data_IF_350706551449
#
_entry.id   IF_350706551449
#
_cell.length_a   1.000
_cell.length_b   1.000
_cell.length_c   1.000
_cell.angle_alpha   90.00
_cell.angle_beta   90.00
_cell.angle_gamma   90.00
#
_symmetry.space_group_name_H-M   'P 1'
#
loop_
_entity.id
_entity.type
_entity.pdbx_description
1 polymer ?
#
# COMPACT_ATOMS: atom_id res chain seq x y z
N UNK A 1 -26.19 9.33 5.73
CA UNK A 1 -24.74 9.30 6.01
C UNK A 1 -24.20 8.01 7.11
N UNK A 2 -23.05 7.85 7.46
CA UNK A 2 -22.18 6.53 7.39
C UNK A 2 -21.05 6.86 8.16
N UNK A 3 -20.62 6.23 9.52
CA UNK A 3 -19.27 6.31 10.44
C UNK A 3 -18.02 6.46 9.16
N UNK A 4 -17.18 7.23 8.78
CA UNK A 4 -16.02 8.05 8.01
C UNK A 4 -15.08 8.41 9.37
N UNK A 5 -13.85 7.82 9.20
CA UNK A 5 -12.82 7.89 10.03
C UNK A 5 -11.12 8.12 9.74
N UNK A 6 -10.52 8.46 10.13
CA UNK A 6 -9.15 8.20 9.81
C UNK A 6 -8.68 8.07 11.25
N UNK A 7 -7.55 6.93 10.98
CA UNK A 7 -6.91 6.49 12.67
C UNK A 7 -5.07 6.79 12.18
N UNK A 8 -5.19 8.23 13.20
CA UNK A 8 -3.49 8.47 12.70
C UNK A 8 -2.81 8.61 14.66
N UNK A 9 -1.59 9.11 14.80
CA UNK A 9 -1.41 8.80 15.93
C UNK A 9 -0.22 9.86 15.64
N UNK A 10 0.75 10.79 17.26
CA UNK A 10 1.50 11.98 17.05
C UNK A 10 3.04 11.48 16.58
N UNK A 11 3.55 10.12 16.17
CA UNK A 11 4.59 9.64 16.17
C UNK A 11 4.22 8.20 15.02
N UNK A 12 5.46 7.90 14.41
CA UNK A 12 5.40 5.91 13.73
C UNK A 12 5.39 4.96 14.88
N UNK A 13 5.08 3.68 15.05
CA UNK A 13 5.05 3.41 15.90
C UNK A 13 4.12 3.29 17.76
N UNK A 14 3.40 4.20 17.12
CA UNK A 14 2.25 4.01 18.41
C UNK A 14 1.46 3.52 18.37
N UNK A 15 1.27 2.14 17.99
CA UNK A 15 0.37 1.24 17.53
C UNK A 15 -1.49 1.44 16.82
N UNK A 16 -0.90 2.17 16.06
CA UNK A 16 -1.63 2.53 14.47
C UNK A 16 -2.55 1.18 14.29
N UNK A 17 -1.46 1.09 13.90
CA UNK A 17 -1.87 -0.72 12.61
C UNK A 17 -2.77 -1.41 13.85
N UNK A 18 -2.38 -1.90 15.03
CA UNK A 18 -2.55 -3.05 16.24
C UNK A 18 -3.81 -2.70 16.15
N UNK A 19 -4.91 -1.13 16.28
CA UNK A 19 -5.79 -0.98 16.75
C UNK A 19 -6.47 -0.78 15.72
N UNK A 20 -6.28 -0.33 14.48
CA UNK A 20 -6.90 -0.85 13.36
C UNK A 20 -7.08 -2.00 13.44
N UNK A 21 -6.88 -2.75 13.50
CA UNK A 21 -6.68 -4.67 12.85
C UNK A 21 -7.85 -4.82 13.34
N UNK A 22 -7.84 -4.80 15.14
CA UNK A 22 -8.70 -4.97 15.92
C UNK A 22 -10.31 -4.60 15.86
N UNK A 23 -9.83 -3.21 15.31
CA UNK A 23 -11.15 -2.37 15.15
C UNK A 23 -12.37 -2.79 14.06
N UNK A 24 -11.18 -3.35 13.08
CA UNK A 24 -11.84 -3.65 11.59
C UNK A 24 -12.18 -5.38 11.96
N UNK A 25 -11.48 -5.72 12.51
CA UNK A 25 -11.94 -7.21 13.11
C UNK A 25 -13.76 -7.03 13.72
N UNK A 26 -13.70 -6.38 14.70
CA UNK A 26 -14.52 -6.05 15.54
C UNK A 26 -16.33 -5.76 14.89
N UNK A 27 -15.82 -5.12 13.79
CA UNK A 27 -16.76 -3.87 13.04
C UNK A 27 -16.88 -5.68 11.93
N UNK A 28 -16.03 -6.22 11.57
CA UNK A 28 -16.59 -7.35 10.77
C UNK A 28 -17.53 -8.26 11.17
N UNK A 29 -17.22 -8.68 12.73
CA UNK A 29 -17.88 -9.62 13.63
C UNK A 29 -19.12 -9.03 13.44
N UNK A 30 -19.22 -8.04 13.71
CA UNK A 30 -20.93 -7.40 13.55
C UNK A 30 -21.15 -7.11 12.89
N UNK A 31 -20.96 -7.50 11.31
CA UNK A 31 -21.28 -8.01 10.15
C UNK A 31 -21.58 -6.56 9.27
N UNK A 32 -20.82 -5.99 9.90
CA UNK A 32 -20.98 -4.29 9.05
C UNK A 32 -19.71 -4.63 7.66
N UNK A 33 -20.14 -3.85 6.79
CA UNK A 33 -19.28 -4.23 5.74
C UNK A 33 -18.36 -2.67 5.90
N UNK A 34 -16.85 -3.02 6.01
CA UNK A 34 -15.90 -1.85 6.00
C UNK A 34 -14.96 -1.43 5.12
N UNK A 35 -15.06 -0.61 4.61
CA UNK A 35 -13.59 -0.05 3.29
C UNK A 35 -13.34 0.21 4.15
N UNK A 36 -11.94 -0.14 3.68
CA UNK A 36 -10.84 0.13 4.44
C UNK A 36 -9.65 1.16 3.27
N UNK A 37 -8.99 1.90 3.89
CA UNK A 37 -8.23 2.39 2.73
C UNK A 37 -6.41 2.90 4.09
N UNK A 38 -5.60 3.02 3.21
CA UNK A 38 -4.22 3.18 3.63
C UNK A 38 -3.79 4.51 3.65
N UNK A 39 -3.22 5.49 4.27
CA UNK A 39 -2.76 6.65 3.98
C UNK A 39 -0.94 6.12 3.29
N UNK A 40 -0.72 6.97 1.98
CA UNK A 40 0.70 6.88 1.44
C UNK A 40 0.51 4.93 0.63
N UNK A 41 1.65 4.67 0.48
CA UNK A 41 2.23 3.72 -0.43
C UNK A 41 2.41 2.10 0.10
N UNK A 42 2.01 2.52 1.67
CA UNK A 42 2.31 0.21 1.90
C UNK A 42 1.27 -0.52 1.55
N UNK A 43 2.03 -0.91 0.76
CA UNK A 43 1.10 -2.57 0.46
C UNK A 43 0.56 -3.92 1.56
N UNK A 44 1.70 -3.67 2.77
CA UNK A 44 1.36 -4.55 3.49
C UNK A 44 0.21 -4.55 4.48
N UNK A 45 0.30 -3.45 4.94
CA UNK A 45 -0.57 -2.74 5.88
C UNK A 45 -2.48 -3.67 5.24
N UNK A 46 -2.06 -2.82 3.89
CA UNK A 46 -3.24 -3.25 2.75
C UNK A 46 -3.85 -4.79 3.20
N UNK A 47 -2.77 -5.80 3.03
CA UNK A 47 -2.93 -7.02 3.26
C UNK A 47 -3.80 -7.39 4.61
N UNK A 48 -3.12 -6.72 5.89
CA UNK A 48 -3.32 -6.82 7.17
C UNK A 48 -4.62 -6.23 7.13
N UNK A 49 -4.89 -5.49 6.62
CA UNK A 49 -6.39 -4.67 6.31
C UNK A 49 -7.15 -5.90 5.51
N UNK A 50 -6.73 -6.18 4.85
CA UNK A 50 -8.13 -7.21 3.81
C UNK A 50 -7.97 -8.39 4.77
N UNK A 51 -7.07 -8.81 5.54
CA UNK A 51 -7.68 -10.13 6.55
C UNK A 51 -8.34 -9.74 7.34
N UNK A 52 -8.08 -8.54 8.48
CA UNK A 52 -8.98 -8.36 9.37
C UNK A 52 -10.38 -7.36 8.94
N UNK A 53 -10.30 -7.51 7.93
CA UNK A 53 -12.09 -6.53 7.32
C UNK A 53 -12.58 -7.74 6.09
N UNK A 54 -11.95 -8.94 5.90
CA UNK A 54 -12.87 -9.46 4.73
C UNK A 54 -12.62 -8.80 3.50
N UNK A 55 -12.29 -7.84 2.80
CA UNK A 55 -12.28 -6.67 2.06
C UNK A 55 -11.30 -5.66 1.40
N UNK A 56 -11.14 -6.00 0.10
CA UNK A 56 -9.75 -5.01 -0.08
C UNK A 56 -9.42 -4.10 0.22
N UNK A 57 -8.14 -3.62 1.02
CA UNK A 57 -8.15 -2.01 1.67
C UNK A 57 -7.28 -1.23 -0.06
N UNK A 58 -7.44 0.21 0.10
CA UNK A 58 -6.96 0.89 -1.17
C UNK A 58 -5.95 1.89 -0.22
N UNK A 59 -5.41 1.89 -1.19
CA UNK A 59 -4.38 3.28 -0.94
C UNK A 59 -4.82 4.78 -1.16
N UNK A 60 -4.51 5.77 -0.62
CA UNK A 60 -4.30 6.62 -0.75
C UNK A 60 -3.27 7.53 -0.66
N UNK A 61 -2.60 8.52 -1.88
CA UNK A 61 -1.63 9.29 -1.82
C UNK A 61 -1.44 10.40 -2.38
N UNK A 62 -1.64 11.83 -1.82
CA UNK A 62 -1.70 12.72 -2.65
C UNK A 62 -0.18 13.05 -3.28
N UNK A 63 0.87 12.15 -3.24
CA UNK A 63 1.67 12.61 -3.96
C UNK A 63 1.54 11.81 -5.28
N UNK A 64 1.42 10.52 -4.85
CA UNK A 64 0.45 10.14 -6.76
C UNK A 64 -0.41 10.13 -7.41
N UNK A 65 -1.29 11.01 -6.71
CA UNK A 65 -2.34 11.42 -7.36
C UNK A 65 -2.99 12.74 -7.18
N UNK A 66 -3.94 13.29 -7.76
CA UNK A 66 -4.55 14.93 -7.70
C UNK A 66 -5.45 14.67 -6.72
N UNK A 67 -5.97 15.95 -5.81
CA UNK A 67 -7.12 16.15 -4.51
C UNK A 67 -8.12 15.32 -5.15
N UNK A 68 -8.76 15.52 -6.35
CA UNK A 68 -9.45 15.39 -6.97
C UNK A 68 -9.77 13.97 -7.23
N UNK A 69 -8.59 13.31 -7.85
CA UNK A 69 -8.51 11.81 -7.97
C UNK A 69 -8.80 10.56 -6.54
N UNK A 70 -7.81 11.22 -5.51
CA UNK A 70 -8.30 10.76 -4.00
C UNK A 70 -9.31 10.59 -3.60
N UNK A 71 -9.93 12.13 -4.19
CA UNK A 71 -11.97 11.73 -3.54
C UNK A 71 -12.88 11.32 -4.20
N UNK A 72 -12.37 10.79 -5.75
CA UNK A 72 -12.78 9.95 -6.36
C UNK A 72 -12.68 8.66 -6.05
N UNK A 73 -11.31 8.36 -5.62
CA UNK A 73 -11.09 6.69 -5.18
C UNK A 73 -11.92 6.33 -3.84
N UNK A 74 -11.77 7.64 -3.08
CA UNK A 74 -12.61 7.00 -2.09
C UNK A 74 -14.10 7.06 -1.93
N UNK A 75 -15.10 7.92 -2.46
CA UNK A 75 -16.34 7.69 -3.04
C UNK A 75 -16.66 6.81 -3.94
N UNK A 76 -15.73 6.39 -4.57
CA UNK A 76 -15.79 4.94 -5.63
C UNK A 76 -15.88 3.77 -5.07
N UNK A 77 -14.88 3.27 -3.91
CA UNK A 77 -14.87 2.28 -3.02
C UNK A 77 -15.46 2.36 -2.00
N UNK A 78 -15.27 3.29 -1.27
CA UNK A 78 -16.43 3.25 0.08
C UNK A 78 -17.97 3.37 -0.08
N UNK A 79 -18.54 3.62 -1.84
CA UNK A 79 -19.97 3.41 -1.89
C UNK A 79 -20.79 2.03 -1.16
N UNK A 80 -20.52 0.99 -1.46
CA UNK A 80 -21.28 0.04 -0.64
C UNK A 80 -21.07 -0.25 0.88
N UNK A 81 -20.03 0.47 1.76
CA UNK A 81 -19.75 0.18 2.72
C UNK A 81 -20.66 1.15 3.52
N UNK A 82 -20.68 0.28 5.29
CA UNK A 82 -21.36 0.64 6.03
C UNK A 82 -20.53 1.91 6.98
N UNK A 83 -19.31 1.03 7.19
CA UNK A 83 -18.63 2.26 7.21
C UNK A 83 -16.49 2.22 6.76
N UNK A 84 -16.18 3.48 6.99
CA UNK A 84 -15.06 3.83 6.37
C UNK A 84 -14.18 4.12 7.10
N UNK A 85 -12.85 2.83 7.38
CA UNK A 85 -11.95 3.36 8.19
C UNK A 85 -10.61 3.75 7.06
N UNK A 86 -9.89 4.87 7.13
CA UNK A 86 -8.82 5.26 6.86
C UNK A 86 -7.85 4.96 7.81
N UNK A 87 -6.58 4.01 7.85
CA UNK A 87 -5.34 4.51 8.22
C UNK A 87 -4.68 5.10 7.85
N UNK A 88 -3.64 5.71 8.92
CA UNK A 88 -2.84 7.37 8.08
C UNK A 88 -1.55 6.07 8.41
N UNK A 89 -0.42 7.06 7.76
CA UNK A 89 1.11 6.17 7.67
C UNK A 89 1.78 6.64 8.98
N UNK A 90 2.80 7.92 8.46
CA UNK A 90 3.25 8.69 10.00
C UNK A 90 2.37 8.89 10.84
N UNK A 91 3.20 9.92 11.63
CA UNK A 91 2.86 10.71 11.97
C UNK A 91 1.13 11.78 11.58
N UNK A 92 0.49 12.43 12.28
CA UNK A 92 -0.73 12.98 12.06
C UNK A 92 -0.18 14.13 10.72
N UNK A 93 0.96 14.75 11.56
CA UNK A 93 1.19 16.23 10.57
C UNK A 93 2.30 16.00 9.38
N UNK A 94 2.89 14.72 9.28
CA UNK A 94 3.84 13.96 8.51
C UNK A 94 3.75 14.14 7.33
N UNK A 95 4.24 14.85 6.47
CA UNK A 95 3.78 14.77 4.89
C UNK A 95 5.35 15.03 3.67
N UNK A 96 5.36 14.65 2.90
CA UNK A 96 6.61 15.35 2.27
C UNK A 96 6.96 16.47 1.60
N UNK A 97 6.16 17.38 2.06
CA UNK A 97 6.45 18.98 2.29
C UNK A 97 5.30 19.45 3.36
N UNK A 98 5.82 19.41 4.31
CA UNK A 98 5.54 19.94 5.51
C UNK A 98 3.92 19.24 5.78
N UNK A 99 2.73 19.30 6.00
CA UNK A 99 1.91 18.76 6.52
C UNK A 99 0.93 17.99 4.85
N UNK A 100 1.44 18.78 3.61
CA UNK A 100 1.08 18.12 2.13
C UNK A 100 1.28 16.74 2.05
N UNK A 101 0.22 16.00 1.59
CA UNK A 101 0.35 14.69 1.84
C UNK A 101 0.50 13.97 3.07
N UNK A 102 0.28 14.72 4.22
CA UNK A 102 0.46 13.62 5.47
C UNK A 102 -1.28 13.34 5.73
N UNK A 103 -1.38 12.32 6.81
CA UNK A 103 -2.44 11.89 7.20
C UNK A 103 -3.66 13.11 7.83
N UNK A 104 -2.82 14.26 7.96
CA UNK A 104 -3.96 15.65 8.09
C UNK A 104 -4.48 15.95 6.84
N UNK A 105 -3.65 15.96 5.72
CA UNK A 105 -4.10 16.56 4.59
C UNK A 105 -5.33 15.71 4.12
N UNK A 106 -5.44 14.13 4.06
CA UNK A 106 -5.96 13.61 3.72
C UNK A 106 -7.67 13.62 4.56
N UNK A 107 -7.20 13.89 5.51
CA UNK A 107 -8.62 14.15 6.97
C UNK A 107 -8.98 15.00 6.54
N UNK A 108 -8.51 16.46 6.28
CA UNK A 108 -8.72 17.93 5.83
C UNK A 108 -9.19 17.59 4.29
N UNK A 109 -9.14 16.52 3.47
CA UNK A 109 -9.57 16.85 2.34
C UNK A 109 -10.90 15.78 2.04
N UNK A 110 -10.82 15.11 2.78
CA UNK A 110 -12.66 13.97 2.76
C UNK A 110 -12.91 14.49 3.79
N UNK A 111 -13.08 15.55 4.69
CA UNK A 111 -13.85 16.05 5.63
C UNK A 111 -14.03 15.10 7.02
N UNK A 112 -12.98 14.09 7.18
CA UNK A 112 -13.44 12.80 7.77
C UNK A 112 -12.52 13.53 9.63
N UNK A 113 -12.95 12.70 10.51
CA UNK A 113 -12.77 13.44 11.87
C UNK A 113 -10.94 11.95 12.21
N UNK A 114 -10.59 12.90 12.89
CA UNK A 114 -9.44 12.10 13.43
C UNK A 114 -9.40 11.45 14.58
N UNK A 115 -9.15 9.58 15.04
CA UNK A 115 -9.12 9.53 15.68
C UNK A 115 -7.55 9.19 16.13
N UNK A 116 -7.11 9.41 17.18
CA UNK A 116 -5.21 9.82 17.30
C UNK A 116 -5.47 8.80 18.56
N UNK A 117 -4.36 7.33 17.98
CA UNK A 117 -3.71 6.61 18.58
C UNK A 117 -2.21 7.25 19.07
N UNK A 118 -2.43 6.77 20.86
CA UNK A 118 -1.58 7.56 21.50
C UNK A 118 -0.49 6.34 22.42
N UNK A 119 0.46 6.12 22.30
CA UNK A 119 1.44 5.45 23.10
C UNK A 119 1.27 5.76 24.36
N UNK A 120 0.91 5.20 25.65
CA UNK A 120 0.77 5.65 27.21
C UNK A 120 2.41 5.14 27.61
N UNK A 121 3.05 4.14 26.77
CA UNK A 121 4.22 3.30 27.83
C UNK A 121 4.61 4.44 28.67
N UNK A 122 5.18 5.29 28.19
CA UNK A 122 6.21 6.29 29.22
C UNK A 122 5.34 7.36 29.25
N UNK A 123 4.57 7.78 29.42
CA UNK A 123 3.82 9.03 29.63
C UNK A 123 2.56 8.60 30.76
N UNK A 124 1.86 9.79 31.52
CA UNK A 124 0.84 9.94 32.21
C UNK A 124 0.12 11.39 32.16
N UNK A 125 0.03 12.11 33.27
CA UNK A 125 -0.51 13.05 32.75
C UNK A 125 0.19 14.26 31.72
N UNK A 126 1.37 14.07 32.07
CA UNK A 126 1.95 14.61 30.87
C UNK A 126 1.69 14.49 29.59
N UNK A 127 1.06 13.89 29.16
CA UNK A 127 0.14 13.56 27.32
C UNK A 127 -0.78 14.55 27.61
N UNK A 128 -1.40 15.68 28.32
CA UNK A 128 -2.02 16.53 28.17
C UNK A 128 -1.99 17.98 27.66
N UNK A 129 -0.76 18.23 27.34
CA UNK A 129 0.04 19.40 25.96
C UNK A 129 -0.06 18.48 25.34
N UNK A 130 0.00 17.39 25.05
CA UNK A 130 0.77 16.76 23.68
C UNK A 130 -1.12 16.92 22.95
N UNK A 131 -1.78 16.29 23.86
CA UNK A 131 -3.39 15.99 23.34
C UNK A 131 -4.21 17.59 22.81
N UNK A 132 -3.70 18.25 23.48
CA UNK A 132 -3.94 19.74 23.84
C UNK A 132 -3.38 20.71 22.10
N UNK A 133 -2.44 20.24 21.77
CA UNK A 133 -1.34 20.70 20.63
C UNK A 133 -2.13 20.33 19.47
N UNK A 134 -2.06 18.79 19.55
CA UNK A 134 -3.12 18.16 18.39
C UNK A 134 -4.30 18.42 18.26
N UNK A 135 -5.10 18.71 18.64
CA UNK A 135 -6.37 19.06 19.05
C UNK A 135 -6.51 20.48 18.42
N UNK A 136 -5.56 21.53 18.51
CA UNK A 136 -5.82 23.04 18.46
C UNK A 136 -4.40 23.45 16.95
N UNK A 137 -3.45 22.70 16.78
CA UNK A 137 -2.35 23.34 16.05
C UNK A 137 -2.74 23.70 14.51
N UNK A 138 -4.35 22.75 14.09
CA UNK A 138 -4.69 23.63 12.89
C UNK A 138 -6.03 23.14 12.89
N UNK A 139 -6.95 23.82 12.69
CA UNK A 139 -8.69 24.51 12.68
C UNK A 139 -9.45 23.15 11.72
N UNK A 140 -8.77 23.12 11.01
CA UNK A 140 -9.49 22.35 9.78
C UNK A 140 -9.19 21.02 10.11
N UNK A 141 -8.46 20.35 10.96
CA UNK A 141 -8.27 18.90 11.40
C UNK A 141 -9.03 18.56 12.41
N UNK A 142 -9.89 17.66 12.38
CA UNK A 142 -10.81 17.06 13.25
C UNK A 142 -10.56 16.53 14.23
N UNK A 143 -9.86 16.54 15.31
CA UNK A 143 -9.58 15.62 16.38
C UNK A 143 -10.61 14.82 17.29
N UNK A 144 -11.76 13.76 17.05
CA UNK A 144 -12.70 13.58 17.26
C UNK A 144 -12.78 12.98 18.74
N UNK A 145 -11.00 11.92 18.75
CA UNK A 145 -11.03 11.27 20.48
C UNK A 145 -9.74 10.80 19.94
N UNK A 146 -9.08 10.15 21.25
CA UNK A 146 -7.96 9.29 21.90
C UNK A 146 -8.46 8.10 22.33
N UNK A 147 -7.28 6.78 21.94
CA UNK A 147 -6.86 5.71 22.12
C UNK A 147 -5.61 6.02 22.73
N UNK A 148 -5.78 5.18 23.76
CA UNK A 148 -4.31 5.11 24.50
C UNK A 148 -4.06 3.58 24.27
N UNK A 149 -3.18 3.28 23.85
CA UNK A 149 -1.92 2.12 23.58
C UNK A 149 -1.03 1.78 24.49
N UNK A 150 -0.45 0.69 25.27
CA UNK A 150 0.24 0.00 26.12
C UNK A 150 -0.07 0.92 27.51
N UNK A 151 -1.35 0.92 27.84
CA UNK A 151 -1.64 1.45 29.45
C UNK A 151 -1.50 0.03 30.55
N UNK A 152 -0.84 0.68 31.12
CA UNK A 152 -0.54 -0.46 32.36
C UNK A 152 -1.61 -1.02 33.73
N UNK A 153 -2.05 0.06 34.22
CA UNK A 153 -2.68 -0.04 35.05
C UNK A 153 -3.92 0.66 35.20
N UNK A 154 -5.14 0.29 35.59
CA UNK A 154 -6.08 0.93 36.08
C UNK A 154 -5.70 2.84 36.40
N UNK A 155 -4.62 2.93 37.24
CA UNK A 155 -4.59 4.08 38.05
C UNK A 155 -3.99 4.83 37.06
N UNK A 156 -3.46 4.29 36.05
CA UNK A 156 -2.28 4.58 34.78
C UNK A 156 -3.48 5.15 33.67
N UNK A 157 -4.57 4.51 33.68
CA UNK A 157 -5.42 4.90 32.70
C UNK A 157 -6.11 6.13 33.57
N UNK A 158 -6.91 6.06 34.85
CA UNK A 158 -6.90 7.51 35.33
C UNK A 158 -6.32 8.84 34.89
N UNK A 159 -4.64 8.87 35.05
CA UNK A 159 -4.74 9.92 34.81
C UNK A 159 -4.43 10.31 33.33
N UNK A 160 -4.67 9.53 32.85
CA UNK A 160 -4.82 9.53 30.78
C UNK A 160 -6.08 10.25 30.50
N UNK A 161 -7.37 9.72 31.45
CA UNK A 161 -8.65 9.97 31.45
C UNK A 161 -8.24 11.68 31.56
N UNK A 162 -8.38 12.00 33.06
CA UNK A 162 -7.67 13.74 33.95
C UNK A 162 -7.33 14.41 32.42
N UNK A 163 -6.14 13.82 31.88
CA UNK A 163 -5.16 14.62 31.02
C UNK A 163 -6.40 14.87 29.51
N UNK A 164 -6.97 14.01 29.03
CA UNK A 164 -8.50 13.96 28.02
C UNK A 164 -8.64 15.42 28.36
N UNK A 165 -10.01 15.22 29.37
CA UNK A 165 -10.64 15.83 30.22
C UNK A 165 -10.05 17.33 30.39
N UNK A 166 -8.75 17.73 30.60
CA UNK A 166 -8.06 19.08 31.03
C UNK A 166 -7.43 19.39 29.30
N UNK A 167 -7.46 18.62 28.46
CA UNK A 167 -7.35 18.89 26.83
C UNK A 167 -8.31 18.97 26.16
N UNK A 168 -9.75 18.88 26.70
CA UNK A 168 -11.03 18.72 26.12
C UNK A 168 -11.20 17.71 24.74
N UNK A 169 -10.41 16.71 25.09
CA UNK A 169 -10.89 15.85 23.90
C UNK A 169 -11.38 14.28 24.70
N UNK A 170 -12.02 13.41 23.64
CA UNK A 170 -12.68 12.97 23.96
C UNK A 170 -11.47 11.23 24.35
N UNK A 171 -12.10 10.75 25.55
CA UNK A 171 -11.34 8.98 25.67
C UNK A 171 -12.06 8.11 25.54
N UNK A 172 -11.81 7.78 24.23
CA UNK A 172 -12.54 6.07 23.62
C UNK A 172 -12.64 5.30 24.04
N UNK A 173 -10.87 4.99 25.08
CA UNK A 173 -10.77 3.78 25.31
C UNK A 173 -9.28 3.40 25.56
N UNK A 174 -8.90 2.29 25.47
CA UNK A 174 -7.36 2.05 25.23
C UNK A 174 -7.08 0.92 25.02
N UNK A 175 -5.70 0.30 25.03
CA UNK A 175 -5.41 -1.39 24.94
C UNK A 175 -4.39 -1.34 25.89
N UNK A 176 -4.10 -2.51 26.65
CA UNK A 176 -3.69 -2.69 27.42
C UNK A 176 -1.84 -3.09 26.71
N UNK A 177 -0.79 -3.15 27.55
CA UNK A 177 0.50 -3.84 26.89
C UNK A 177 0.35 -4.99 26.81
N UNK A 178 0.33 -5.01 25.62
CA UNK A 178 0.50 -6.67 24.89
C UNK A 178 1.85 -7.30 24.53
N UNK A 179 2.45 -8.08 25.14
CA UNK A 179 3.78 -8.74 25.44
C UNK A 179 4.02 -9.38 24.28
N UNK A 180 3.10 -10.57 23.79
CA UNK A 180 3.51 -11.29 22.38
C UNK A 180 2.91 -10.93 21.23
N UNK A 181 2.45 -9.82 21.02
CA UNK A 181 2.03 -9.16 19.75
C UNK A 181 2.91 -8.82 19.16
N UNK A 182 3.23 -9.43 17.79
CA UNK A 182 4.11 -8.98 16.81
C UNK A 182 3.88 -9.62 16.00
N UNK A 183 3.16 -8.22 14.44
CA UNK A 183 3.06 -8.90 13.25
C UNK A 183 3.97 -8.63 12.77
N UNK A 184 4.35 -9.73 11.62
CA UNK A 184 5.58 -10.49 10.90
C UNK A 184 5.91 -9.10 10.51
N UNK A 185 7.03 -9.07 10.85
CA UNK A 185 8.46 -8.17 9.70
C UNK A 185 7.87 -7.91 8.56
N UNK A 186 8.59 -6.92 8.04
CA UNK A 186 8.13 -6.55 6.22
C UNK A 186 8.85 -7.34 5.56
N UNK A 187 9.79 -8.23 6.38
CA UNK A 187 10.61 -9.35 5.12
C UNK A 187 10.30 -10.85 5.50
N UNK A 188 9.21 -11.17 6.55
CA UNK A 188 9.13 -12.46 6.65
C UNK A 188 7.59 -12.99 5.19
N UNK A 189 7.23 -11.99 4.28
CA UNK A 189 6.57 -12.53 3.45
C UNK A 189 5.06 -13.23 4.67
N UNK A 190 4.06 -12.87 3.33
CA UNK A 190 2.66 -13.34 3.73
C UNK A 190 2.54 -14.87 3.07
N UNK A 191 3.44 -15.59 3.63
CA UNK A 191 3.07 -17.57 3.48
C UNK A 191 1.60 -17.98 3.97
N UNK A 192 1.06 -18.84 3.34
CA UNK A 192 -0.03 -19.65 4.46
C UNK A 192 -0.11 -19.51 5.48
N UNK A 193 1.18 -19.77 6.59
CA UNK A 193 1.15 -20.30 7.92
C UNK A 193 1.29 -18.79 8.40
N UNK A 194 2.06 -17.81 7.82
CA UNK A 194 1.99 -16.91 8.47
C UNK A 194 0.57 -16.19 8.49
N UNK A 195 -0.21 -16.39 7.43
CA UNK A 195 -1.32 -15.74 7.29
C UNK A 195 -2.43 -16.57 8.30
N UNK A 196 -2.63 -17.19 8.90
CA UNK A 196 -3.12 -18.39 9.80
C UNK A 196 -2.56 -17.58 11.12
N UNK A 197 -1.50 -17.33 11.54
CA UNK A 197 -0.93 -16.89 12.91
C UNK A 197 -1.58 -15.70 13.01
N UNK A 198 -1.41 -14.64 12.06
CA UNK A 198 -1.68 -13.41 11.56
C UNK A 198 -3.49 -13.36 12.57
N UNK A 199 -4.24 -14.16 11.46
CA UNK A 199 -5.36 -14.24 11.72
C UNK A 199 -5.97 -14.12 13.15
N UNK A 200 -5.21 -15.23 14.04
CA UNK A 200 -5.54 -15.56 15.47
C UNK A 200 -4.97 -14.73 16.00
N UNK A 201 -4.14 -13.85 15.56
CA UNK A 201 -3.33 -12.50 16.32
C UNK A 201 -4.11 -11.09 16.21
N UNK A 202 -5.41 -11.22 15.34
CA UNK A 202 -6.29 -10.02 14.95
C UNK A 202 -7.22 -10.21 15.66
N UNK A 203 -8.06 -11.93 15.84
CA UNK A 203 -8.35 -12.23 16.53
C UNK A 203 -8.84 -11.35 18.25
N UNK A 204 -7.21 -12.18 18.54
CA UNK A 204 -7.02 -11.53 20.50
C UNK A 204 -6.57 -9.96 20.26
N UNK A 205 -6.50 -9.38 18.99
CA UNK A 205 -6.76 -7.45 19.55
C UNK A 205 -8.05 -7.29 19.27
N UNK A 206 -8.95 -7.87 18.34
CA UNK A 206 -10.40 -7.60 18.29
C UNK A 206 -10.89 -7.65 19.60
N UNK A 207 -10.58 -9.07 20.62
CA UNK A 207 -11.65 -9.15 21.77
C UNK A 207 -10.76 -8.26 22.46
N UNK A 208 -9.78 -7.49 22.70
CA UNK A 208 -8.91 -6.40 23.28
C UNK A 208 -9.96 -5.37 23.01
N UNK A 209 -10.18 -4.94 21.73
CA UNK A 209 -10.69 -3.67 21.46
C UNK A 209 -12.24 -3.44 21.61
N UNK A 210 -12.82 -4.91 21.32
CA UNK A 210 -14.39 -5.00 21.33
C UNK A 210 -14.25 -4.65 23.46
N UNK A 211 -13.29 -5.17 24.51
CA UNK A 211 -13.96 -4.89 25.47
C UNK A 211 -13.54 -3.60 26.52
N UNK A 212 -12.35 -2.84 25.51
CA UNK A 212 -11.90 -2.05 26.21
C UNK A 212 -11.79 -0.80 25.55
N UNK A 213 -12.50 -0.35 24.54
CA UNK A 213 -12.88 0.90 23.46
C UNK A 213 -14.32 0.47 23.18
N UNK A 214 -15.08 1.64 23.79
CA UNK A 214 -16.20 2.11 22.99
C UNK A 214 -16.83 2.59 21.49
N UNK A 215 -16.41 1.21 20.92
CA UNK A 215 -16.71 1.56 19.65
C UNK A 215 -18.06 1.69 19.16
N UNK A 216 -19.03 2.06 19.85
CA UNK A 216 -20.62 2.82 19.05
C UNK A 216 -20.02 3.82 19.15
N UNK A 217 -19.32 4.57 20.25
CA UNK A 217 -19.80 5.77 20.53
C UNK A 217 -18.34 6.25 19.96
N UNK A 218 -17.20 5.49 19.05
CA UNK A 218 -16.29 6.09 18.37
C UNK A 218 -17.14 5.92 16.91
N UNK A 219 -18.13 5.04 16.71
CA UNK A 219 -18.68 5.79 15.58
C UNK A 219 -19.83 6.36 14.92
N UNK A 220 -20.42 6.83 16.73
CA UNK A 220 -21.35 8.06 16.33
C UNK A 220 -20.47 9.31 16.30
N UNK A 221 -19.75 9.43 16.79
CA UNK A 221 -18.69 10.60 16.79
C UNK A 221 -18.47 10.82 15.20
N UNK A 222 -18.52 9.71 14.40
CA UNK A 222 -17.59 9.92 13.11
C UNK A 222 -18.55 9.76 12.13
N UNK A 223 -19.80 9.80 12.44
CA UNK A 223 -21.03 9.95 11.29
C UNK A 223 -20.81 11.19 10.69
N UNK A 224 -20.60 10.98 8.92
CA UNK A 224 -20.41 12.19 7.95
C UNK A 224 -20.94 12.16 6.70
N UNK A 225 -21.69 13.09 6.23
CA UNK A 225 -22.02 12.85 5.02
C UNK A 225 -21.39 12.17 3.75
N UNK A 226 -21.98 11.34 3.34
CA UNK A 226 -21.63 10.64 1.86
C UNK A 226 -22.12 10.59 0.96
N UNK A 227 -21.58 10.66 -0.62
CA UNK A 227 -20.56 10.72 -0.66
C UNK A 227 -19.19 12.41 0.02
N UNK A 228 -18.15 12.34 -0.21
CA UNK A 228 -17.68 13.51 0.04
C UNK A 228 -17.76 13.89 -1.28
N UNK A 229 -17.89 15.77 -1.15
CA UNK A 229 -18.34 16.62 -1.92
C UNK A 229 -17.59 17.63 -1.80
N UNK A 230 -16.54 18.28 -1.72
CA UNK A 230 -15.62 19.05 -1.29
C UNK A 230 -14.39 19.85 -1.73
N UNK A 231 -14.19 19.50 -2.98
CA UNK A 231 -13.38 20.63 -3.80
C UNK A 231 -13.41 20.68 -4.96
N UNK A 232 -14.43 20.23 -5.62
CA UNK A 232 -15.18 20.70 -6.87
C UNK A 232 -16.40 19.95 -7.53
N UNK A 233 -17.54 20.15 -8.03
CA UNK A 233 -18.51 19.27 -8.66
C UNK A 233 -17.59 17.91 -9.18
N UNK A 234 -18.05 17.00 -8.24
CA UNK A 234 -18.10 15.60 -8.95
C UNK A 234 -17.57 15.55 -10.41
N UNK A 235 -16.29 15.90 -10.78
CA UNK A 235 -15.97 15.33 -12.25
C UNK A 235 -15.42 14.29 -12.24
N UNK A 236 -15.68 13.07 -12.04
CA UNK A 236 -15.06 11.92 -12.62
C UNK A 236 -14.20 12.26 -13.35
N UNK A 237 -13.25 11.97 -12.56
CA UNK A 237 -11.66 11.81 -13.24
C UNK A 237 -11.60 10.78 -14.80
N UNK A 238 -12.72 11.39 -15.04
CA UNK A 238 -13.82 10.51 -16.52
C UNK A 238 -12.86 10.41 -17.40
N UNK A 239 -11.45 10.80 -17.25
CA UNK A 239 -10.72 10.78 -19.09
C UNK A 239 -9.80 9.43 -19.17
N UNK A 240 -9.95 8.59 -18.04
CA UNK A 240 -9.66 7.32 -17.61
C UNK A 240 -10.68 6.09 -17.79
N UNK A 241 -12.08 6.71 -17.28
CA UNK A 241 -13.11 5.74 -17.40
C UNK A 241 -14.22 6.15 -18.62
N UNK A 242 -13.93 7.47 -19.27
CA UNK A 242 -14.48 7.40 -20.35
C UNK A 242 -13.63 7.61 -21.87
N UNK A 243 -12.08 6.90 -21.37
CA UNK A 243 -11.72 6.73 -22.38
C UNK A 243 -12.49 5.47 -23.39
N UNK A 244 -12.57 5.32 -24.91
CA UNK A 244 -13.14 4.67 -25.32
C UNK A 244 -12.14 3.51 -25.22
N UNK A 245 -12.97 2.40 -24.93
CA UNK A 245 -12.39 1.31 -24.98
C UNK A 245 -11.76 1.31 -26.80
N UNK A 246 -10.40 1.54 -26.91
CA UNK A 246 -10.14 1.41 -28.70
C UNK A 246 -9.75 -0.31 -29.20
N UNK A 247 -9.81 -1.02 -28.16
CA UNK A 247 -10.15 -2.40 -28.72
C UNK A 247 -11.73 -3.36 -28.53
N UNK A 248 -12.20 -3.43 -29.82
CA UNK A 248 -12.81 -4.50 -29.20
C UNK A 248 -12.98 -5.62 -29.25
N UNK A 249 -11.79 -5.82 -28.99
CA UNK A 249 -11.57 -7.81 -28.69
C UNK A 249 -10.72 -7.32 -27.32
N UNK A 250 -11.53 -7.76 -25.90
CA UNK A 250 -10.91 -7.69 -24.68
C UNK A 250 -9.70 -8.64 -24.43
N UNK A 251 -8.51 -7.58 -24.18
CA UNK A 251 -7.32 -8.71 -23.72
C UNK A 251 -6.92 -9.48 -23.00
N UNK A 252 -6.37 -10.53 -23.58
CA UNK A 252 -6.03 -11.25 -21.93
C UNK A 252 -5.30 -11.10 -21.19
N UNK A 253 -5.18 -10.78 -19.81
CA UNK A 253 -3.98 -9.90 -18.88
C UNK A 253 -3.75 -11.15 -17.38
N UNK A 254 -2.10 -11.33 -17.96
CA UNK A 254 -1.87 -12.46 -17.12
C UNK A 254 -1.19 -11.58 -15.86
N UNK A 255 -1.59 -11.64 -14.81
CA UNK A 255 -1.10 -11.08 -13.80
C UNK A 255 -0.59 -11.90 -12.26
N UNK A 256 0.83 -12.27 -11.74
CA UNK A 256 1.41 -13.11 -10.81
C UNK A 256 0.99 -12.48 -9.94
N UNK A 257 0.33 -13.33 -9.08
CA UNK A 257 -0.05 -13.31 -7.72
C UNK A 257 0.75 -14.48 -6.86
N UNK A 258 0.72 -14.17 -5.90
CA UNK A 258 1.21 -15.12 -4.73
C UNK A 258 2.13 -14.92 -3.59
N UNK A 259 2.60 -15.43 -2.52
CA UNK A 259 3.53 -14.69 -1.62
C UNK A 259 4.78 -13.86 -2.25
N UNK A 260 5.25 -14.52 -2.90
CA UNK A 260 6.19 -13.57 -3.83
C UNK A 260 6.27 -12.57 -4.33
N UNK A 261 4.91 -12.38 -4.95
CA UNK A 261 4.53 -11.26 -5.85
C UNK A 261 2.97 -10.77 -5.37
N UNK A 262 3.04 -10.21 -4.01
CA UNK A 262 1.68 -9.87 -3.51
C UNK A 262 1.53 -7.99 -3.60
N UNK A 263 2.56 -6.91 -4.00
CA UNK A 263 2.31 -5.45 -4.24
C UNK A 263 1.09 -5.18 -4.85
N UNK A 264 0.11 -5.56 -4.88
CA UNK A 264 -0.70 -5.45 -5.82
C UNK A 264 -1.79 -4.42 -5.94
N UNK A 265 -2.16 -3.34 -6.01
CA UNK A 265 -2.84 -2.20 -5.32
C UNK A 265 -4.06 -2.29 -6.41
N UNK A 266 -5.49 -2.33 -5.48
CA UNK A 266 -6.84 -2.39 -6.07
C UNK A 266 -6.80 -1.33 -7.70
N UNK A 267 -6.47 -0.17 -7.44
CA UNK A 267 -7.01 0.67 -8.54
C UNK A 267 -5.93 0.29 -9.89
N UNK A 268 -4.53 -0.49 -9.75
CA UNK A 268 -4.01 -1.29 -10.91
C UNK A 268 -5.10 -2.55 -11.02
N UNK A 269 -4.89 -3.25 -10.63
CA UNK A 269 -6.70 -4.09 -11.00
C UNK A 269 -7.35 -3.31 -11.55
N UNK A 270 -8.39 -2.82 -11.06
CA UNK A 270 -9.30 -2.07 -11.22
C UNK A 270 -9.00 -1.28 -12.93
N UNK A 271 -7.84 -1.08 -13.34
CA UNK A 271 -7.54 -0.54 -14.49
C UNK A 271 -7.10 -1.32 -15.68
N UNK A 272 -6.85 -2.28 -14.85
CA UNK A 272 -6.61 -3.65 -16.34
C UNK A 272 -7.74 -4.55 -16.59
N UNK A 273 -8.83 -4.39 -15.84
CA UNK A 273 -9.81 -5.25 -15.74
C UNK A 273 -10.98 -4.36 -16.55
N UNK A 274 -10.77 -3.21 -17.04
CA UNK A 274 -11.46 -2.24 -17.83
C UNK A 274 -10.97 -2.64 -19.35
N UNK A 275 -9.62 -2.77 -19.43
CA UNK A 275 -8.74 -3.66 -21.00
C UNK A 275 -9.12 -4.69 -21.08
N UNK A 276 -9.37 -5.78 -19.75
CA UNK A 276 -8.92 -7.35 -20.75
C UNK A 276 -9.69 -8.00 -19.38
N UNK A 277 -9.28 -9.20 -19.99
CA UNK A 277 -9.91 -10.55 -18.54
C UNK A 277 -8.66 -10.77 -17.65
N UNK A 278 -8.56 -10.42 -16.71
CA UNK A 278 -7.38 -11.25 -15.73
C UNK A 278 -7.26 -12.60 -15.54
N UNK A 279 -6.39 -13.02 -15.81
CA UNK A 279 -6.46 -14.41 -14.78
C UNK A 279 -4.91 -14.67 -14.15
N UNK A 280 -4.84 -15.03 -13.24
CA UNK A 280 -3.61 -15.14 -12.10
C UNK A 280 -3.01 -16.38 -11.89
N UNK A 281 -1.86 -15.79 -12.35
CA UNK A 281 -1.30 -17.22 -11.87
C UNK A 281 0.13 -17.11 -10.60
N UNK A 282 0.91 -18.36 -10.40
CA UNK A 282 1.79 -18.65 -9.32
C UNK A 282 2.85 -18.91 -10.19
N UNK A 283 4.41 -17.78 -9.45
CA UNK A 283 4.99 -18.29 -9.90
C UNK A 283 5.67 -19.30 -9.43
N UNK A 284 5.42 -19.37 -7.92
CA UNK A 284 6.24 -20.54 -6.76
C UNK A 284 5.31 -21.30 -6.94
N UNK A 285 3.79 -21.58 -6.91
CA UNK A 285 3.33 -22.77 -6.94
C UNK A 285 3.10 -23.83 -7.39
N UNK A 286 3.82 -23.81 -9.11
CA UNK A 286 4.05 -24.19 -10.03
C UNK A 286 2.95 -24.31 -11.64
N UNK A 287 2.31 -22.90 -11.42
CA UNK A 287 1.89 -22.33 -12.63
C UNK A 287 2.29 -22.55 -13.68
N UNK A 288 1.85 -23.04 -15.02
CA UNK A 288 2.70 -22.32 -16.18
C UNK A 288 2.38 -20.71 -16.73
N UNK A 289 2.77 -20.07 -17.60
CA UNK A 289 2.49 -18.85 -18.21
C UNK A 289 0.97 -18.76 -18.86
N UNK A 290 -0.05 -18.30 -18.42
CA UNK A 290 -1.45 -18.47 -19.03
C UNK A 290 -1.04 -17.55 -21.06
N UNK A 291 -1.78 -17.96 -21.36
CA UNK A 291 -1.67 -17.35 -22.85
C UNK A 291 -2.31 -16.04 -22.30
N UNK A 292 -1.52 -14.77 -23.03
CA UNK A 292 -1.93 -13.45 -22.89
C UNK A 292 -1.32 -13.04 -23.37
N UNK A 293 -1.95 -11.52 -23.92
CA UNK A 293 -1.68 -10.47 -24.66
C UNK A 293 -1.15 -9.54 -23.94
N UNK A 294 -0.97 -9.76 -22.55
CA UNK A 294 0.00 -8.88 -21.54
C UNK A 294 0.14 -9.49 -20.13
N UNK A 295 1.69 -9.49 -20.20
CA UNK A 295 1.71 -9.86 -18.70
C UNK A 295 2.43 -9.07 -17.67
N UNK A 296 1.24 -8.67 -16.24
CA UNK A 296 2.55 -8.19 -15.08
C UNK A 296 2.68 -8.51 -14.18
N UNK A 297 4.12 -8.62 -14.06
CA UNK A 297 4.32 -9.29 -12.42
C UNK A 297 5.00 -7.70 -11.76
N UNK A 298 4.14 -8.15 -10.65
CA UNK A 298 4.06 -7.26 -9.41
C UNK A 298 5.37 -7.07 -8.48
N UNK A 299 5.53 -6.10 -7.80
CA UNK A 299 6.11 -6.48 -6.76
C UNK A 299 6.04 -7.36 -5.53
N UNK A 300 6.82 -7.38 -4.56
CA UNK A 300 6.80 -8.31 -3.77
C UNK A 300 7.76 -8.93 -2.74
N UNK A 301 8.33 -9.89 -2.60
CA UNK A 301 9.56 -10.20 -1.83
C UNK A 301 9.88 -11.72 -2.70
N UNK A 302 10.34 -11.87 -3.77
CA UNK A 302 10.73 -12.87 -4.52
C UNK A 302 12.29 -13.03 -4.07
N UNK A 303 12.93 -12.80 -3.36
CA UNK A 303 14.00 -12.88 -2.46
C UNK A 303 14.29 -13.92 -1.70
N UNK A 304 12.94 -13.99 -0.69
CA UNK A 304 12.27 -14.85 0.36
C UNK A 304 12.52 -16.43 -0.53
N UNK A 305 11.72 -15.93 -1.60
CA UNK A 305 11.57 -17.31 -2.61
C UNK A 305 12.02 -17.89 -3.31
N UNK A 306 13.30 -17.24 -4.00
CA UNK A 306 14.38 -17.29 -4.56
C UNK A 306 14.86 -18.64 -5.13
N UNK A 307 14.62 -19.55 -4.27
CA UNK A 307 15.08 -21.44 -4.06
C UNK A 307 13.77 -21.83 -4.87
N UNK A 308 12.38 -21.15 -4.69
CA UNK A 308 11.68 -21.81 -5.30
C UNK A 308 11.28 -21.42 -6.43
N UNK A 309 11.59 -20.43 -6.84
CA UNK A 309 11.97 -19.89 -8.17
C UNK A 309 12.61 -20.28 -8.98
N UNK A 310 14.05 -21.07 -8.28
CA UNK A 310 14.72 -21.16 -9.27
C UNK A 310 14.77 -22.44 -9.29
N UNK A 311 14.18 -23.12 -9.51
CA UNK A 311 13.16 -24.53 -10.05
C UNK A 311 12.15 -24.37 -10.77
N UNK A 312 11.93 -22.92 -11.02
CA UNK A 312 10.60 -22.87 -12.04
C UNK A 312 11.24 -22.51 -13.66
N UNK A 313 12.58 -23.76 -14.27
CA UNK A 313 12.60 -23.75 -15.19
C UNK A 313 11.95 -23.34 -16.30
N UNK A 314 10.94 -24.16 -16.43
CA UNK A 314 9.99 -24.35 -17.54
C UNK A 314 9.02 -22.45 -17.70
N UNK A 315 8.52 -21.96 -16.65
CA UNK A 315 8.00 -20.70 -16.64
C UNK A 315 9.34 -20.10 -16.91
N UNK A 316 10.79 -20.05 -17.10
CA UNK A 316 11.28 -19.04 -17.14
C UNK A 316 11.28 -19.25 -18.62
N UNK A 317 11.30 -20.43 -19.42
CA UNK A 317 11.70 -20.36 -20.54
C UNK A 317 10.34 -19.79 -21.35
N UNK A 318 8.80 -20.50 -20.79
CA UNK A 318 7.80 -19.56 -21.16
C UNK A 318 8.11 -17.77 -21.46
N UNK A 319 8.69 -17.31 -20.19
CA UNK A 319 8.71 -16.15 -20.30
C UNK A 319 9.41 -15.49 -21.44
N UNK A 320 10.72 -16.12 -21.45
CA UNK A 320 11.85 -15.95 -22.96
C UNK A 320 11.18 -16.05 -24.00
N UNK A 321 10.38 -16.81 -24.41
CA UNK A 321 9.64 -17.55 -25.75
C UNK A 321 8.49 -16.32 -26.08
N UNK A 322 7.97 -15.99 -24.47
CA UNK A 322 6.87 -15.07 -24.88
C UNK A 322 7.16 -13.26 -25.34
N UNK A 323 8.32 -13.22 -24.60
CA UNK A 323 8.97 -11.66 -24.91
C UNK A 323 9.61 -11.96 -26.44
N UNK A 324 10.58 -12.83 -26.58
CA UNK A 324 11.23 -13.13 -27.90
C UNK A 324 9.99 -13.22 -28.73
N UNK A 325 8.89 -13.72 -28.74
CA UNK A 325 7.78 -13.41 -30.17
C UNK A 325 6.90 -12.05 -29.51
N UNK A 326 7.56 -10.86 -28.76
CA UNK A 326 6.76 -9.90 -28.86
C UNK A 326 6.06 -9.26 -28.02
N UNK A 327 5.69 -10.25 -26.84
CA UNK A 327 4.48 -10.20 -25.80
C UNK A 327 4.87 -9.19 -24.99
N UNK A 328 3.78 -8.31 -24.79
CA UNK A 328 3.97 -7.53 -23.93
C UNK A 328 3.90 -7.76 -22.59
N UNK A 329 5.13 -7.71 -21.34
CA UNK A 329 5.43 -7.60 -20.36
C UNK A 329 5.79 -6.29 -19.47
N UNK A 330 5.23 -6.22 -18.09
CA UNK A 330 5.52 -5.39 -17.13
C UNK A 330 6.36 -5.84 -16.14
N UNK A 331 7.16 -5.66 -15.16
CA UNK A 331 7.57 -6.10 -14.31
C UNK A 331 8.14 -4.55 -13.35
N UNK A 332 7.53 -4.72 -12.12
CA UNK A 332 7.88 -3.94 -11.30
C UNK A 332 8.32 -4.74 -9.81
N UNK A 333 9.53 -3.50 -9.26
CA UNK A 333 9.94 -3.34 -7.89
C UNK A 333 10.34 -5.29 -7.80
N UNK A 334 10.16 -6.26 -7.08
CA UNK A 334 10.14 -8.06 -6.86
C UNK A 334 9.98 -8.36 -8.42
N UNK A 335 8.74 -7.96 -9.13
CA UNK A 335 8.52 -8.67 -10.28
C UNK A 335 9.57 -8.20 -11.42
N UNK A 336 10.98 -7.43 -11.16
CA UNK A 336 12.05 -7.01 -11.84
C UNK A 336 13.51 -8.39 -11.76
N UNK A 337 13.33 -8.61 -10.64
CA UNK A 337 13.75 -10.09 -9.57
C UNK A 337 13.68 -10.95 -10.32
N UNK A 338 12.47 -11.44 -11.05
CA UNK A 338 12.40 -12.62 -11.36
C UNK A 338 12.91 -12.36 -12.58
N UNK A 339 13.09 -11.80 -13.80
CA UNK A 339 13.46 -11.26 -14.59
C UNK A 339 15.13 -10.89 -14.85
N UNK A 340 16.01 -11.48 -13.82
CA UNK A 340 17.29 -10.63 -13.63
C UNK A 340 17.83 -11.95 -14.21
N UNK A 341 19.69 -12.45 -14.24
CA UNK A 341 20.26 -13.26 -14.70
C UNK A 341 19.72 -14.25 -13.22
N UNK A 342 20.03 -13.35 -11.87
CA UNK A 342 20.11 -14.14 -10.66
C UNK A 342 19.85 -13.47 -9.09
N UNK A 343 19.45 -14.11 -8.16
CA UNK A 343 19.30 -13.10 -7.16
C UNK A 343 20.16 -14.04 -5.79
N UNK A 344 20.53 -13.63 -5.34
CA UNK A 344 21.49 -13.53 -4.16
C UNK A 344 20.86 -13.57 -2.87
N UNK A 345 20.50 -14.39 -2.28
CA UNK A 345 19.13 -14.29 -0.52
C UNK A 345 20.12 -13.61 0.34
N UNK A 346 21.23 -13.29 0.29
CA UNK A 346 22.41 -12.59 1.41
C UNK A 346 23.57 -12.62 0.69
N UNK A 347 24.28 -11.87 1.68
CA UNK A 347 25.44 -11.24 1.19
C UNK A 347 26.44 -12.47 1.52
N UNK A 348 27.44 -13.00 0.18
CA UNK A 348 27.93 -14.35 0.41
C UNK A 348 27.15 -15.50 0.12
N UNK A 349 26.23 -15.58 0.28
CA UNK A 349 24.96 -16.86 0.10
C UNK A 349 24.86 -17.18 -1.35
N UNK A 350 23.80 -18.36 -1.52
CA UNK A 350 24.10 -18.60 -2.84
C UNK A 350 23.54 -17.93 -3.83
N UNK A 351 23.79 -17.55 -5.27
CA UNK A 351 23.07 -16.93 -6.33
C UNK A 351 22.30 -18.10 -6.75
N UNK A 352 21.07 -17.88 -7.12
CA UNK A 352 19.69 -18.47 -7.54
C UNK A 352 19.70 -17.96 -8.88
N UNK A 353 19.94 -18.53 -10.56
CA UNK A 353 19.34 -17.98 -11.51
C UNK A 353 17.92 -17.94 -11.81
N UNK A 354 17.40 -17.14 -12.46
CA UNK A 354 15.83 -16.24 -12.59
C UNK A 354 15.82 -16.48 -13.88
N UNK A 355 14.68 -15.73 -14.30
CA UNK A 355 14.71 -15.93 -15.90
C UNK A 355 15.61 -15.75 -17.19
N UNK A 356 16.87 -14.59 -16.50
CA UNK A 356 17.68 -14.22 -17.45
C UNK A 356 17.48 -13.35 -18.73
N UNK A 357 16.38 -12.75 -18.85
CA UNK A 357 15.76 -11.36 -19.58
C UNK A 357 16.66 -10.48 -19.59
N UNK A 358 16.46 -10.07 -18.37
CA UNK A 358 17.48 -8.64 -18.18
C UNK A 358 19.25 -9.12 -17.42
N UNK A 359 20.31 -8.42 -18.17
CA UNK A 359 21.67 -8.62 -17.54
C UNK A 359 21.72 -8.18 -16.08
N UNK A 360 21.03 -8.33 -14.95
CA UNK A 360 21.24 -7.74 -13.54
C UNK A 360 20.98 -8.70 -12.35
N UNK A 361 22.33 -8.76 -11.62
CA UNK A 361 22.51 -9.56 -10.63
C UNK A 361 21.75 -8.97 -9.28
N UNK A 362 21.09 -8.94 -8.34
CA UNK A 362 20.46 -8.76 -7.23
C UNK A 362 21.31 -9.47 -6.37
N UNK A 363 21.65 -8.76 -5.04
CA UNK A 363 21.63 -9.42 -3.83
C UNK A 363 21.13 -8.68 -2.69
N UNK A 364 20.71 -9.13 -1.37
CA UNK A 364 20.07 -8.82 -0.74
C UNK A 364 21.05 -8.18 0.50
N UNK A 365 20.20 -7.62 1.08
CA UNK A 365 21.10 -6.38 2.45
C UNK A 365 20.55 -6.23 3.49
N UNK A 366 20.93 -6.33 4.55
CA UNK A 366 20.41 -6.43 5.50
C UNK A 366 19.85 -5.16 6.02
N UNK A 367 20.23 -4.27 5.66
CA UNK A 367 19.97 -2.51 5.42
C UNK A 367 18.29 -2.36 3.92
N UNK A 368 17.99 -1.55 4.57
CA UNK A 368 17.35 -0.80 3.23
C UNK A 368 18.43 0.11 2.22
N UNK A 369 18.39 -0.76 1.20
CA UNK A 369 19.70 0.75 -0.05
C UNK A 369 18.37 1.50 -0.44
N UNK A 370 16.79 1.85 -0.72
CA UNK A 370 16.59 2.63 -1.72
C UNK A 370 14.82 2.72 -1.06
N UNK A 371 14.52 4.02 -0.37
CA UNK A 371 13.33 4.22 0.15
C UNK A 371 12.85 5.53 -0.51
N UNK A 372 11.63 5.58 -1.31
CA UNK A 372 11.34 7.16 -1.70
C UNK A 372 10.38 7.27 -2.72
N UNK A 373 9.63 7.98 -2.79
CA UNK A 373 9.09 8.64 -3.86
C UNK A 373 10.16 8.81 -5.51
N UNK A 374 9.32 7.97 -6.53
CA UNK A 374 10.14 8.29 -7.69
C UNK A 374 9.22 8.71 -8.66
N UNK A 375 9.74 9.81 -9.86
CA UNK A 375 8.79 10.22 -10.76
C UNK A 375 9.93 9.94 -11.80
N UNK A 376 8.97 9.52 -13.03
CA UNK A 376 9.85 9.32 -14.46
C UNK A 376 8.92 10.33 -15.62
N UNK A 377 9.50 10.76 -16.52
CA UNK A 377 8.79 10.74 -18.00
C UNK A 377 8.91 9.86 -18.96
N UNK A 378 8.07 8.94 -19.44
CA UNK A 378 8.49 7.66 -20.68
C UNK A 378 7.18 7.67 -21.49
N UNK A 379 7.70 8.72 -22.94
CA UNK A 379 6.60 9.19 -24.51
C UNK A 379 5.97 10.24 -23.40
N UNK A 380 4.40 9.99 -23.65
CA UNK A 380 3.24 10.90 -23.20
C UNK A 380 3.48 10.67 -21.42
N UNK A 381 3.95 9.22 -21.00
CA UNK A 381 3.61 9.41 -19.89
C UNK A 381 4.12 10.16 -18.64
N UNK A 382 3.54 10.69 -17.59
CA UNK A 382 4.31 11.46 -16.32
C UNK A 382 3.84 10.07 -15.57
N UNK A 383 4.77 9.10 -14.79
CA UNK A 383 4.42 7.90 -13.81
C UNK A 383 5.21 8.52 -12.80
N UNK A 384 4.51 8.41 -11.93
CA UNK A 384 4.35 8.78 -10.40
C UNK A 384 5.21 7.29 -9.88
N UNK A 385 5.23 7.12 -8.61
CA UNK A 385 5.19 5.62 -8.02
C UNK A 385 6.33 5.35 -6.36
N UNK A 386 7.03 4.46 -5.97
CA UNK A 386 7.64 4.52 -5.01
C UNK A 386 8.04 3.35 -4.87
N UNK A 387 9.58 3.45 -4.80
CA UNK A 387 10.75 2.50 -4.44
C UNK A 387 10.78 2.48 -3.02
N UNK A 388 11.10 0.79 -2.51
CA UNK A 388 11.82 0.25 -1.38
C UNK A 388 11.90 -1.38 -1.52
N UNK A 389 13.44 -1.17 -1.41
CA UNK A 389 14.19 -2.57 -1.93
C UNK A 389 15.61 -2.77 -0.77
N UNK A 390 15.52 -3.93 -0.14
CA UNK A 390 16.75 -4.54 0.63
C UNK A 390 17.88 -5.36 -0.54
N UNK A 391 17.61 -4.95 -1.79
CA UNK A 391 18.87 -5.35 -2.91
C UNK A 391 19.77 -4.48 -3.43
N UNK A 392 20.81 -5.01 -3.44
CA UNK A 392 21.64 -3.74 -4.10
C UNK A 392 21.64 -4.24 -5.62
N UNK A 393 21.50 -3.35 -6.72
CA UNK A 393 21.66 -4.18 -7.83
C UNK A 393 23.14 -3.83 -8.92
N UNK A 394 23.64 -5.05 -9.29
CA UNK A 394 24.69 -5.04 -10.34
C UNK A 394 24.15 -5.73 -11.58
N UNK A 395 24.56 -4.25 -12.62
CA UNK A 395 24.03 -4.44 -14.26
C UNK A 395 25.49 -5.39 -14.71
N UNK A 396 25.19 -6.22 -15.66
CA UNK A 396 26.83 -7.08 -15.95
C UNK A 396 27.10 -7.19 -17.68
N UNK A 397 26.33 -5.85 -18.23
CA UNK A 397 26.26 -5.76 -19.72
C UNK A 397 26.49 -4.19 -19.79
N UNK A 398 27.80 -3.68 -20.26
CA UNK A 398 27.75 -2.24 -20.49
C UNK A 398 26.62 -1.81 -21.52
N UNK A 399 26.30 -2.74 -22.19
CA UNK A 399 24.98 -2.06 -23.64
C UNK A 399 23.75 -2.02 -23.17
N UNK A 400 23.59 -2.16 -21.86
CA UNK A 400 21.93 -2.02 -21.55
C UNK A 400 21.78 -0.66 -21.22
N UNK A 401 21.20 -0.15 -21.84
CA UNK A 401 20.57 1.42 -22.08
C UNK A 401 19.19 1.72 -21.71
N UNK A 402 19.17 2.36 -20.47
CA UNK A 402 17.93 2.53 -19.94
C UNK A 402 16.79 3.60 -21.19
N UNK A 403 15.91 2.62 -21.01
CA UNK A 403 14.80 3.11 -21.16
C UNK A 403 13.83 5.00 -21.30
N UNK A 404 14.37 5.11 -19.74
CA UNK A 404 13.77 6.48 -18.95
C UNK A 404 15.01 6.11 -17.85
N UNK A 405 15.44 7.61 -17.33
CA UNK A 405 15.98 7.84 -15.89
C UNK A 405 14.83 8.19 -15.03
N UNK A 406 14.81 7.70 -14.16
CA UNK A 406 13.74 7.88 -12.59
C UNK A 406 14.56 9.47 -11.85
N UNK A 407 13.93 10.15 -11.11
CA UNK A 407 14.47 10.88 -10.30
C UNK A 407 13.39 11.20 -9.30
N UNK A 408 13.99 11.61 -8.17
CA UNK A 408 13.49 11.58 -6.93
C UNK A 408 12.09 12.71 -6.97
N UNK A 409 11.46 12.53 -6.01
CA UNK A 409 10.21 13.84 -6.04
C UNK A 409 10.43 15.24 -5.81
N UNK A 410 12.26 15.48 -5.71
CA UNK A 410 12.66 16.71 -5.87
C UNK A 410 13.59 16.82 -7.38
N UNK A 411 13.32 16.01 -8.13
CA UNK A 411 14.10 15.72 -9.49
C UNK A 411 15.32 15.69 -9.54
N UNK A 412 16.19 15.12 -8.35
CA UNK A 412 17.33 14.61 -8.71
C UNK A 412 17.26 13.27 -8.73
N UNK A 413 18.33 13.00 -9.86
CA UNK A 413 18.32 11.26 -10.57
C UNK A 413 18.66 10.76 -9.43
N UNK A 414 17.98 9.04 -9.50
CA UNK A 414 18.46 7.72 -8.77
C UNK A 414 19.22 7.01 -9.47
N UNK A 415 20.67 6.36 -8.97
CA UNK A 415 20.61 4.87 -9.53
C UNK A 415 19.70 4.01 -10.45
N UNK A 416 18.58 4.07 -9.75
CA UNK A 416 17.25 3.01 -10.04
C UNK A 416 16.80 3.81 -11.89
N UNK A 417 16.43 2.93 -12.68
CA UNK A 417 15.90 3.78 -14.10
C UNK A 417 15.09 2.60 -14.74
N UNK A 418 14.33 2.87 -15.48
CA UNK A 418 13.24 2.30 -16.25
C UNK A 418 14.02 1.50 -17.67
N UNK A 419 14.10 -0.13 -18.05
CA UNK A 419 14.61 -0.59 -18.98
C UNK A 419 14.17 -1.41 -19.44
N UNK A 420 14.22 -1.67 -21.20
CA UNK A 420 13.08 -1.97 -21.97
C UNK A 420 14.23 -3.07 -22.37
N UNK A 421 13.54 -4.27 -22.97
CA UNK A 421 13.72 -5.74 -23.73
C UNK A 421 12.88 -5.71 -24.64
N UNK A 422 12.73 -5.61 -25.96
CA UNK A 422 11.80 -5.94 -26.70
C UNK A 422 10.45 -5.22 -26.04
N UNK A 423 9.65 -5.92 -26.03
CA UNK A 423 8.21 -5.28 -25.42
C UNK A 423 7.72 -5.92 -23.76
N UNK A 424 9.24 -5.67 -23.28
CA UNK A 424 9.18 -6.12 -21.72
C UNK A 424 9.79 -5.06 -20.81
N UNK A 425 9.43 -4.60 -20.17
CA UNK A 425 9.44 -3.19 -19.38
C UNK A 425 10.13 -3.74 -18.02
N UNK A 426 10.74 -3.16 -16.96
CA UNK A 426 11.20 -3.58 -16.17
C UNK A 426 11.81 -2.98 -15.46
N UNK A 427 11.45 -2.14 -13.71
CA UNK A 427 12.16 -1.38 -12.78
C UNK A 427 11.63 -1.98 -11.39
N UNK A 428 12.59 -1.38 -10.55
CA UNK A 428 12.81 -1.51 -9.16
C UNK A 428 11.69 -0.54 -8.59
N UNK A 429 11.14 0.42 -9.47
CA UNK A 429 10.01 1.66 -8.95
C UNK A 429 8.60 0.48 -9.15
N UNK A 430 7.84 0.65 -8.13
CA UNK A 430 6.44 0.30 -8.23
C UNK A 430 5.64 1.90 -8.80
N UNK A 431 5.44 1.79 -10.11
CA UNK A 431 4.72 2.80 -10.48
C UNK A 431 2.87 2.88 -10.15
N UNK A 432 2.37 4.15 -9.99
CA UNK A 432 0.85 4.30 -9.74
C UNK A 432 -0.14 4.18 -11.41
N UNK A 433 -0.70 3.03 -11.71
CA UNK A 433 -1.73 2.93 -12.64
C UNK A 433 -3.04 3.51 -12.49
N UNK A 434 -3.47 4.29 -11.50
CA UNK A 434 -4.62 4.48 -11.18
C UNK A 434 -5.29 5.99 -11.87
N UNK A 435 -4.41 6.61 -12.48
CA UNK A 435 -4.02 7.79 -13.11
C UNK A 435 -4.07 7.93 -14.68
N UNK A 436 -2.84 6.85 -14.98
CA UNK A 436 -2.65 6.23 -16.36
C UNK A 436 -2.66 4.86 -16.45
N UNK A 437 -3.56 4.64 -18.17
CA UNK A 437 -3.16 3.48 -19.04
C UNK A 437 -1.93 2.99 -18.40
N UNK A 438 -1.77 1.14 -18.16
CA UNK A 438 -0.71 0.52 -17.96
C UNK A 438 -0.20 0.50 -20.04
N UNK A 439 -1.43 0.07 -20.54
CA UNK A 439 -1.39 -0.11 -22.10
C UNK A 439 -0.42 1.15 -22.99
N UNK A 440 -0.22 2.48 -22.27
CA UNK A 440 0.41 3.59 -23.13
C UNK A 440 1.84 3.37 -22.77
N UNK A 441 1.94 2.24 -22.33
CA UNK A 441 3.47 1.67 -22.39
C UNK A 441 4.34 1.67 -23.81
N UNK A 442 3.03 0.71 -24.39
CA UNK A 442 3.21 0.32 -26.14
C UNK A 442 2.72 0.69 -26.86
N UNK A 443 2.41 1.72 -26.81
CA UNK A 443 1.53 2.76 -27.89
C UNK A 443 2.52 3.30 -28.98
N UNK A 444 1.95 3.16 -30.39
CA UNK A 444 2.96 3.95 -31.17
C UNK A 444 3.05 4.87 -31.30
N UNK A 445 4.08 5.96 -31.12
CA UNK A 445 4.16 7.40 -31.12
C UNK A 445 5.38 7.64 -32.51
N UNK A 446 5.38 6.64 -33.31
CA UNK A 446 6.19 6.47 -34.66
C UNK A 446 5.07 6.61 -36.28
N UNK A 447 3.67 7.49 -35.76
CA UNK A 447 3.25 7.52 -36.66
C UNK A 447 2.56 9.06 -36.46
N UNK A 448 3.50 10.14 -36.23
CA UNK A 448 3.52 11.52 -36.88
C UNK A 448 4.01 12.50 -36.75
#
# INVERSE_FOLDING_TARGET
MKPQLLIASPVSGSGKTTFTLGLLRVLQQRGLRTQTFKCGTDCLDTQYHSIAAGYDSVNLDAWLASDSHIQSVYNKYAEKADVCITEGSMGLFDGYNRMQGSNAHIARLLKIPVILVVNARATAYSVAPVLYGFKHFKNLVHVAGIIFNQVASSVHLNLLREACVDAGVECLGYLPIIDDFKLPSRHSGLTLTARRSIDEQIDQIASLVDKYVNVDKLLSLCERIFPCQHILPYTSDSELENRPITNSKKLRIAIARDPAFCFLSRETIDSLSRNGQITYFSPIYGSDLPEADLVYIPGGYPELFARQLYRRKRLFGQLRNYIENGGKLLAECGGMLLLSHSITARRGGTAYKMADIFPFNFTVTDSRICTGYRQMNYRKLMLRGYESHYTEQLITSENLIPAASVYTMRGNTVPSSFYRHNNAYASLVRWYWGVNDMLDLWSDEDLL
#
